data_IF_248552212016
#
_entry.id   IF_248552212016
#
_cell.length_a   1.000
_cell.length_b   1.000
_cell.length_c   1.000
_cell.angle_alpha   90.00
_cell.angle_beta   90.00
_cell.angle_gamma   90.00
#
_symmetry.space_group_name_H-M   'P 1'
#
loop_
_entity.id
_entity.type
_entity.pdbx_description
1 polymer ?
#
# COMPACT_ATOMS: atom_id res chain seq x y z
N UNK A 1 2.56 -11.89 35.68
CA UNK A 1 3.68 -12.10 35.71
C UNK A 1 4.41 -11.51 34.65
N UNK A 2 5.17 -11.04 34.24
CA UNK A 2 6.31 -10.86 33.09
C UNK A 2 6.34 -11.93 32.31
N UNK A 3 6.75 -13.02 32.48
CA UNK A 3 6.01 -13.99 31.64
C UNK A 3 4.63 -14.91 30.48
N UNK A 4 3.49 -14.18 31.16
CA UNK A 4 2.71 -14.41 30.89
C UNK A 4 2.12 -12.97 29.86
N UNK A 5 2.68 -11.94 30.14
CA UNK A 5 2.69 -11.01 29.54
C UNK A 5 3.08 -11.22 27.96
N UNK A 6 4.59 -11.38 28.08
CA UNK A 6 5.88 -11.86 27.39
C UNK A 6 5.00 -13.20 26.58
N UNK A 7 4.56 -14.29 26.78
CA UNK A 7 3.25 -15.11 26.54
C UNK A 7 2.39 -14.43 25.35
N UNK A 8 1.94 -13.49 26.09
CA UNK A 8 0.34 -13.07 25.63
C UNK A 8 0.97 -12.26 24.26
N UNK A 9 1.84 -11.82 24.35
CA UNK A 9 2.60 -11.44 23.50
C UNK A 9 3.19 -11.61 22.11
N UNK A 10 3.36 -12.66 22.52
CA UNK A 10 3.57 -14.02 21.23
C UNK A 10 2.70 -14.47 21.47
N UNK A 11 1.28 -14.66 21.49
CA UNK A 11 0.22 -15.57 21.21
C UNK A 11 -0.83 -14.17 20.35
N UNK A 12 -0.42 -13.06 20.36
CA UNK A 12 -1.31 -12.32 20.15
C UNK A 12 -0.44 -11.72 19.28
N UNK A 13 -0.34 -12.85 17.83
CA UNK A 13 0.62 -12.87 17.14
C UNK A 13 0.73 -10.97 16.83
N UNK A 14 2.49 -10.65 16.87
CA UNK A 14 2.33 -9.42 16.49
C UNK A 14 1.98 -9.47 14.58
N UNK A 15 1.19 -8.27 14.59
CA UNK A 15 1.21 -8.09 12.81
C UNK A 15 2.46 -7.77 12.55
N UNK A 16 3.25 -8.83 12.19
CA UNK A 16 4.58 -8.43 11.49
C UNK A 16 4.02 -7.74 9.88
N UNK A 17 4.72 -6.30 10.11
CA UNK A 17 4.66 -5.60 8.79
C UNK A 17 5.77 -6.27 8.17
N UNK A 18 5.58 -6.38 6.85
CA UNK A 18 6.39 -7.53 6.05
C UNK A 18 7.84 -6.97 6.06
N UNK A 19 8.64 -8.01 5.80
CA UNK A 19 9.95 -8.25 5.95
C UNK A 19 10.21 -7.97 4.48
N UNK A 20 11.06 -6.59 4.13
CA UNK A 20 11.15 -6.51 2.74
C UNK A 20 12.73 -6.08 2.76
N UNK A 21 13.39 -6.52 1.52
CA UNK A 21 14.72 -6.37 1.02
C UNK A 21 14.79 -4.32 1.12
N UNK A 22 16.27 -3.70 1.15
CA UNK A 22 16.50 -2.70 1.14
C UNK A 22 16.04 -1.84 -0.04
N UNK A 23 16.12 -2.47 -1.05
CA UNK A 23 15.36 -1.84 -2.50
C UNK A 23 14.11 -2.72 -2.45
N UNK A 24 13.15 -1.87 -3.14
CA UNK A 24 11.81 -2.24 -3.09
C UNK A 24 12.39 -3.17 -4.50
N UNK A 25 10.56 -4.28 -4.46
CA UNK A 25 11.15 -5.14 -5.67
C UNK A 25 10.14 -4.19 -6.32
N UNK A 26 11.34 -4.29 -7.76
CA UNK A 26 10.51 -3.76 -9.29
C UNK A 26 9.35 -4.44 -9.08
N UNK A 27 8.46 -3.78 -10.46
CA UNK A 27 7.52 -4.20 -11.08
C UNK A 27 7.17 -2.88 -11.94
N UNK A 28 6.22 -3.93 -13.21
CA UNK A 28 5.56 -3.48 -13.89
C UNK A 28 4.43 -4.01 -13.99
N UNK A 29 3.40 -3.38 -13.49
CA UNK A 29 1.82 -3.23 -13.44
C UNK A 29 1.12 -3.12 -14.77
N UNK A 30 -0.18 -3.43 -14.90
CA UNK A 30 -1.27 -2.88 -15.47
C UNK A 30 -2.35 -1.70 -14.64
N UNK A 31 -2.27 -0.96 -15.16
CA UNK A 31 -3.91 0.05 -14.71
C UNK A 31 -5.32 -0.66 -15.19
N UNK A 32 -6.03 0.13 -14.51
CA UNK A 32 -7.58 0.08 -15.17
C UNK A 32 -7.84 0.39 -16.95
N UNK A 33 -6.91 1.06 -16.73
CA UNK A 33 -6.95 1.18 -18.59
C UNK A 33 -5.52 -0.24 -19.54
N UNK A 34 -5.39 -1.10 -19.00
CA UNK A 34 -4.18 -1.77 -19.66
C UNK A 34 -3.11 -1.32 -19.49
N UNK A 35 -3.04 0.33 -19.43
CA UNK A 35 -1.87 1.17 -19.43
C UNK A 35 -0.80 0.04 -18.73
N UNK A 36 1.03 -0.17 -18.72
CA UNK A 36 1.78 -0.44 -18.31
C UNK A 36 1.97 0.80 -17.38
N UNK A 37 2.27 0.59 -15.94
CA UNK A 37 2.87 1.44 -15.03
C UNK A 37 4.16 0.45 -14.33
N UNK A 38 5.50 1.33 -14.61
CA UNK A 38 6.80 0.65 -13.98
C UNK A 38 6.98 1.04 -12.62
N UNK A 39 7.40 0.36 -11.71
CA UNK A 39 7.63 1.32 -10.28
C UNK A 39 8.76 2.31 -10.51
N UNK A 40 9.52 2.06 -11.21
CA UNK A 40 10.90 2.60 -11.87
C UNK A 40 10.75 4.39 -12.52
N UNK A 41 9.67 4.71 -12.97
CA UNK A 41 9.17 5.52 -13.61
C UNK A 41 9.21 6.67 -12.54
N UNK A 42 8.70 6.63 -11.21
CA UNK A 42 8.73 7.20 -10.16
C UNK A 42 9.92 7.42 -9.85
N UNK A 43 11.02 7.24 -10.04
CA UNK A 43 11.91 7.53 -8.85
C UNK A 43 12.44 8.86 -9.09
N UNK A 44 12.75 9.28 -8.07
CA UNK A 44 13.14 10.53 -7.55
C UNK A 44 11.52 11.69 -6.84
N UNK A 45 10.71 10.76 -6.86
CA UNK A 45 9.34 10.91 -5.93
C UNK A 45 9.31 9.87 -4.69
N UNK A 46 9.03 10.03 -3.42
CA UNK A 46 8.24 9.48 -2.52
C UNK A 46 7.32 8.61 -2.85
N UNK A 47 6.83 7.38 -3.00
CA UNK A 47 5.80 6.55 -3.53
C UNK A 47 5.32 5.66 -2.19
N UNK A 48 3.80 5.58 -2.35
CA UNK A 48 3.16 5.58 -1.20
C UNK A 48 2.21 4.29 -1.89
N UNK A 49 3.11 2.73 -1.62
CA UNK A 49 1.56 1.64 -2.35
C UNK A 49 0.92 0.80 -1.23
N UNK A 50 -0.63 0.91 -1.42
CA UNK A 50 -1.49 0.49 -0.92
C UNK A 50 -2.02 -0.22 -1.25
N UNK A 51 -1.66 -1.80 -1.00
CA UNK A 51 -2.48 -2.93 -1.03
C UNK A 51 -3.42 -3.28 -0.39
N UNK A 52 -4.83 -3.73 -1.34
CA UNK A 52 -6.15 -3.47 -1.14
C UNK A 52 -7.21 -4.78 -1.82
N UNK A 53 -8.07 -4.79 -1.49
CA UNK A 53 -9.09 -5.93 -1.86
C UNK A 53 -10.49 -4.90 -2.08
N UNK A 54 -11.52 -4.98 -2.90
CA UNK A 54 -12.80 -4.86 -2.89
C UNK A 54 -13.65 -5.14 -1.78
N UNK A 55 -13.15 -6.30 -1.13
CA UNK A 55 -13.98 -6.76 -0.05
C UNK A 55 -13.55 -6.96 1.14
N UNK A 56 -12.21 -6.00 0.99
CA UNK A 56 -12.34 -5.67 2.38
C UNK A 56 -12.54 -4.82 3.25
N UNK A 57 -13.28 -4.85 4.26
CA UNK A 57 -13.83 -3.42 5.31
C UNK A 57 -12.88 -2.63 5.38
N UNK A 58 -11.99 -2.84 6.38
CA UNK A 58 -10.42 -2.16 6.65
C UNK A 58 -9.62 -1.27 5.76
N UNK A 59 -9.46 -1.81 4.58
CA UNK A 59 -9.13 -1.14 3.41
C UNK A 59 -10.25 0.01 3.23
N UNK A 60 -11.49 -0.42 2.90
CA UNK A 60 -12.29 0.77 2.27
C UNK A 60 -12.48 1.61 3.17
N UNK A 61 -11.86 1.67 5.09
CA UNK A 61 -12.21 2.44 5.97
C UNK A 61 -11.02 3.21 5.67
N UNK A 62 -9.87 3.11 5.23
CA UNK A 62 -8.64 3.80 4.92
C UNK A 62 -8.53 4.45 3.76
N UNK A 63 -9.10 4.33 3.08
CA UNK A 63 -9.20 4.65 1.61
C UNK A 63 -9.64 5.95 1.74
N UNK A 64 -10.37 6.82 1.88
CA UNK A 64 -10.44 8.41 1.91
C UNK A 64 -9.45 9.35 2.53
N UNK A 65 -8.59 8.22 3.48
CA UNK A 65 -7.79 9.19 3.89
C UNK A 65 -6.41 9.46 3.12
N UNK A 66 -6.13 8.17 2.10
CA UNK A 66 -5.28 8.18 0.96
C UNK A 66 -5.66 9.28 -0.30
N UNK A 67 -7.02 9.13 -0.28
CA UNK A 67 -7.62 10.35 -1.07
C UNK A 67 -7.02 11.92 -0.82
N UNK A 68 -7.54 12.12 0.20
CA UNK A 68 -7.73 12.62 0.81
C UNK A 68 -5.52 13.42 0.85
N UNK A 69 -4.99 12.76 1.34
CA UNK A 69 -3.31 12.52 1.45
C UNK A 69 -2.82 12.78 -0.09
N UNK A 70 -3.23 12.01 -0.83
CA UNK A 70 -2.59 12.46 -2.05
C UNK A 70 -3.46 13.96 -2.95
N UNK A 71 -4.12 13.93 -2.45
CA UNK A 71 -4.30 15.45 -3.11
C UNK A 71 -4.01 16.50 -2.58
N UNK A 72 -3.82 16.78 -1.20
CA UNK A 72 -3.00 17.32 0.08
C UNK A 72 -1.37 17.34 -0.36
N UNK A 73 -0.75 16.04 -0.85
CA UNK A 73 0.48 16.20 -1.44
C UNK A 73 1.16 15.46 -2.76
N UNK A 74 0.73 16.44 -3.72
CA UNK A 74 0.89 15.92 -4.95
C UNK A 74 2.43 15.73 -5.64
N UNK A 75 3.49 16.04 -4.53
CA UNK A 75 4.66 15.65 -4.65
C UNK A 75 4.93 13.81 -4.47
N UNK A 76 4.46 13.35 -3.52
CA UNK A 76 4.06 12.00 -3.45
C UNK A 76 2.85 10.89 -4.07
N UNK A 77 3.84 10.32 -5.28
CA UNK A 77 2.94 9.16 -5.24
C UNK A 77 2.30 8.39 -4.46
N UNK A 78 0.80 8.32 -4.44
CA UNK A 78 0.02 7.05 -4.44
C UNK A 78 -0.68 6.26 -5.42
N UNK A 79 -0.01 4.83 -5.10
CA UNK A 79 -0.83 3.72 -6.10
C UNK A 79 -1.77 2.92 -5.37
N UNK A 80 -2.56 2.99 -5.22
CA UNK A 80 -3.74 1.72 -5.06
C UNK A 80 -3.35 0.58 -5.67
N UNK A 81 -2.57 -0.78 -4.85
CA UNK A 81 -2.69 -2.17 -5.97
C UNK A 81 -3.26 -3.22 -5.56
N UNK A 82 -4.55 -3.41 -6.24
CA UNK A 82 -5.50 -4.53 -5.96
C UNK A 82 -5.24 -5.51 -5.92
N UNK A 83 -5.35 -6.53 -5.35
CA UNK A 83 -5.42 -7.82 -5.18
C UNK A 83 -6.46 -8.93 -5.62
N UNK A 84 -7.43 -8.33 -6.17
CA UNK A 84 -8.72 -9.25 -6.77
C UNK A 84 -9.54 -8.31 -7.33
N UNK A 85 -10.24 -8.85 -8.32
CA UNK A 85 -11.37 -8.44 -9.29
C UNK A 85 -10.83 -8.06 -10.85
N UNK A 86 -12.11 -7.51 -11.62
CA UNK A 86 -11.26 -7.57 -12.71
C UNK A 86 -11.65 -5.72 -12.98
N UNK A 87 -10.81 -5.62 -14.03
CA UNK A 87 -10.58 -4.21 -14.31
C UNK A 87 -11.87 -3.66 -13.89
N UNK A 88 -12.94 -4.06 -14.58
CA UNK A 88 -14.47 -3.06 -14.47
C UNK A 88 -14.61 -3.22 -13.20
N UNK A 89 -14.92 -4.35 -12.77
CA UNK A 89 -15.30 -4.31 -10.61
C UNK A 89 -14.60 -3.51 -10.48
N UNK A 90 -13.16 -3.02 -10.33
CA UNK A 90 -11.69 -2.19 -9.76
C UNK A 90 -12.44 -1.02 -10.23
N UNK A 91 -12.64 -0.55 -11.30
CA UNK A 91 -12.81 0.86 -11.65
C UNK A 91 -14.45 1.43 -10.84
N UNK A 92 -15.34 0.24 -11.09
CA UNK A 92 -16.68 0.23 -10.40
C UNK A 92 -16.32 0.75 -8.91
N UNK A 93 -15.28 -0.13 -7.99
CA UNK A 93 -15.09 0.05 -6.62
C UNK A 93 -14.48 1.32 -6.28
N UNK A 94 -13.64 2.03 -7.07
CA UNK A 94 -13.26 3.01 -6.80
C UNK A 94 -13.73 4.51 -7.46
N UNK A 95 -14.16 4.08 -8.20
CA UNK A 95 -15.71 5.41 -8.14
C UNK A 95 -16.51 5.59 -7.16
N UNK A 96 -17.02 4.28 -6.57
CA UNK A 96 -17.47 4.09 -4.98
C UNK A 96 -17.16 5.06 -4.15
N UNK A 97 -15.39 4.63 -3.70
CA UNK A 97 -14.50 4.67 -2.87
C UNK A 97 -13.91 6.27 -3.03
N UNK A 98 -14.11 6.80 -4.65
CA UNK A 98 -13.50 8.53 -4.56
C UNK A 98 -12.20 8.03 -5.11
N UNK A 99 -12.00 7.15 -5.43
CA UNK A 99 -10.24 6.72 -5.81
C UNK A 99 -9.80 7.64 -6.93
N UNK A 100 -8.72 8.69 -6.98
CA UNK A 100 -8.83 9.31 -8.00
C UNK A 100 -7.02 9.10 -8.22
N UNK A 101 -6.67 8.62 -7.33
CA UNK A 101 -5.13 8.39 -7.55
C UNK A 101 -4.89 6.75 -8.57
N UNK A 102 -3.89 6.55 -9.21
CA UNK A 102 -4.04 4.90 -10.20
C UNK A 102 -3.96 3.82 -9.31
N UNK A 103 -4.77 3.14 -10.22
CA UNK A 103 -4.75 1.39 -9.00
C UNK A 103 -4.46 0.71 -10.49
N UNK A 104 -3.72 0.11 -9.55
CA UNK A 104 -3.07 -1.02 -10.52
C UNK A 104 -3.41 -2.39 -10.10
N UNK A 105 -3.11 -3.21 -11.29
CA UNK A 105 -3.94 -4.69 -10.90
C UNK A 105 -2.43 -5.28 -10.17
N UNK A 106 -2.39 -6.44 -8.93
CA UNK A 106 -1.51 -6.90 -8.23
C UNK A 106 -1.01 -8.21 -9.35
N UNK A 107 0.02 -8.94 -9.54
CA UNK A 107 0.23 -10.32 -9.45
C UNK A 107 0.33 -11.07 -8.67
N UNK A 108 -0.14 -12.31 -8.68
CA UNK A 108 0.68 -13.54 -7.28
C UNK A 108 1.76 -13.49 -7.28
N UNK A 109 2.98 -13.07 -7.96
CA UNK A 109 4.53 -12.76 -8.08
C UNK A 109 4.55 -11.40 -6.96
N UNK A 110 3.90 -10.53 -7.16
CA UNK A 110 4.04 -9.16 -6.51
C UNK A 110 3.66 -9.32 -5.21
N UNK A 111 2.34 -9.72 -5.04
CA UNK A 111 2.11 -9.70 -3.27
C UNK A 111 3.08 -10.68 -2.72
N UNK A 112 3.50 -11.72 -3.25
CA UNK A 112 4.61 -12.60 -2.43
C UNK A 112 5.76 -11.58 -2.21
N UNK A 113 6.75 -11.08 -3.60
CA UNK A 113 7.59 -10.51 -3.52
C UNK A 113 7.55 -9.00 -1.80
N UNK A 114 6.46 -8.48 -2.56
CA UNK A 114 6.16 -7.69 -0.87
C UNK A 114 5.70 -7.80 0.02
N UNK A 115 5.83 -9.50 0.51
CA UNK A 115 5.02 -10.47 1.55
C UNK A 115 3.97 -9.79 1.76
N UNK A 116 2.68 -9.41 1.03
CA UNK A 116 1.04 -9.01 1.57
C UNK A 116 0.92 -10.59 1.91
N UNK A 117 0.41 -10.70 3.15
CA UNK A 117 -0.10 -11.39 3.97
C UNK A 117 -2.05 -11.46 4.37
N UNK A 118 -1.78 -9.68 4.31
CA UNK A 118 -3.30 -9.36 5.12
C UNK A 118 -3.11 -8.11 4.51
N UNK A 119 -4.38 -7.01 4.42
CA UNK A 119 -4.92 -6.39 3.95
C UNK A 119 -5.70 -5.25 5.03
N UNK A 120 -5.59 -4.11 4.83
CA UNK A 120 -4.58 -3.61 4.22
C UNK A 120 -2.95 -3.78 4.29
N UNK A 121 -2.03 -3.59 3.32
CA UNK A 121 -0.31 -3.37 3.73
C UNK A 121 -0.53 -2.28 2.91
N UNK A 122 0.39 -1.30 3.24
CA UNK A 122 1.30 0.11 2.91
C UNK A 122 2.53 0.20 2.99
N UNK A 123 3.15 0.31 1.86
CA UNK A 123 4.65 0.51 1.62
C UNK A 123 5.10 1.96 1.37
N UNK A 124 6.08 2.56 1.96
CA UNK A 124 6.82 3.90 1.71
C UNK A 124 7.80 3.58 1.10
N UNK A 125 8.34 4.04 -0.01
CA UNK A 125 9.19 3.94 -0.97
C UNK A 125 9.71 5.06 -0.93
N UNK A 126 11.02 5.60 -0.76
CA UNK A 126 11.93 6.61 -0.77
C UNK A 126 12.45 7.08 -2.61
N UNK A 127 12.36 8.32 -2.39
CA UNK A 127 13.12 8.69 -4.07
C UNK A 127 14.11 7.89 -4.57
N UNK A 128 15.27 7.26 -4.09
CA UNK A 128 15.80 6.43 -4.38
C UNK A 128 15.14 5.10 -4.75
N UNK A 129 14.17 4.85 -4.51
CA UNK A 129 13.74 3.41 -4.87
C UNK A 129 13.85 2.17 -3.54
N UNK A 130 14.20 2.63 -2.54
CA UNK A 130 14.53 2.02 -1.16
C UNK A 130 13.05 2.02 -0.45
N UNK A 131 12.88 1.03 0.20
CA UNK A 131 11.98 0.80 1.33
C UNK A 131 11.82 1.79 2.64
N UNK A 132 11.04 2.56 2.49
CA UNK A 132 11.77 3.04 4.21
C UNK A 132 10.71 2.95 5.21
N UNK A 133 9.64 2.41 5.01
CA UNK A 133 8.60 1.19 5.86
C UNK A 133 7.70 0.83 5.22
N UNK A 134 7.55 -0.46 6.01
CA UNK A 134 5.84 -1.20 5.40
C UNK A 134 5.20 -1.44 7.00
N UNK A 135 3.62 -1.83 6.96
CA UNK A 135 2.72 -1.18 7.53
C UNK A 135 1.77 -2.37 7.02
N UNK A 136 1.10 -3.38 8.08
CA UNK A 136 0.16 -3.95 7.84
C UNK A 136 -1.00 -3.37 8.76
N UNK A 137 -2.33 -3.51 8.45
CA UNK A 137 -3.46 -3.00 9.34
C UNK A 137 -3.36 -1.73 8.15
N UNK A 138 -4.60 -0.69 8.91
CA UNK A 138 -5.44 0.37 8.44
C UNK A 138 -3.97 1.54 8.66
N UNK A 139 -3.86 2.77 8.05
CA UNK A 139 -3.05 3.63 7.62
C UNK A 139 -4.20 4.80 7.42
N UNK A 140 -3.61 6.44 8.81
CA UNK A 140 -4.58 7.26 8.37
C UNK A 140 -3.50 8.27 7.79
N UNK A 141 -4.10 9.92 7.60
CA UNK A 141 -3.64 10.68 6.89
C UNK A 141 -2.21 11.16 7.67
N UNK A 142 -2.25 11.56 9.08
CA UNK A 142 -0.72 11.88 10.05
C UNK A 142 -0.30 10.50 9.89
N UNK A 143 -0.44 9.64 10.05
CA UNK A 143 0.76 8.23 9.44
C UNK A 143 1.02 8.69 8.32
N UNK A 144 0.58 8.91 7.41
CA UNK A 144 1.26 8.58 5.97
C UNK A 144 2.03 10.38 5.61
N UNK A 145 1.46 11.33 6.40
CA UNK A 145 2.18 12.26 6.91
C UNK A 145 3.78 12.06 7.45
N UNK A 146 3.26 11.34 8.49
CA UNK A 146 4.92 11.53 8.99
C UNK A 146 5.70 10.66 8.82
N UNK A 147 5.48 9.55 7.73
CA UNK A 147 6.11 8.44 7.29
C UNK A 147 6.95 9.07 6.03
N UNK A 148 6.49 10.31 5.21
CA UNK A 148 6.55 10.71 3.79
C UNK A 148 7.33 12.09 4.29
N UNK A 149 6.96 12.89 5.27
CA UNK A 149 8.06 14.40 5.65
C UNK A 149 9.15 14.71 5.32
N UNK A 150 10.15 13.34 5.18
CA UNK A 150 11.80 13.96 4.98
C UNK A 150 11.60 14.14 3.35
N UNK A 151 11.06 14.04 2.66
CA UNK A 151 10.69 14.34 1.29
C UNK A 151 10.19 15.78 0.52
#
# INVERSE_FOLDING_TARGET
>A
SLLVVALLFHLLGTWRAPDLPEEAPGFVLRDLDGEEVALDSFLGKPVVLNFWATWCGPCRTEIPSFVEFAQENPDVVVLGVAVDGSPSELRVASERLGIDYPVLIATDEIKAEYGVETLPTTVIIDPEGEVHSAHSGMMFGPQLEWATRKW
#
